data_IF_652104992809
#
_entry.id   IF_652104992809
#
_cell.length_a   1.000
_cell.length_b   1.000
_cell.length_c   1.000
_cell.angle_alpha   90.00
_cell.angle_beta   90.00
_cell.angle_gamma   90.00
#
_symmetry.space_group_name_H-M   'P 1'
#
loop_
_entity.id
_entity.type
_entity.pdbx_description
1 polymer ?
#
# COMPACT_ATOMS: atom_id res chain seq x y z
N UNK A 1 4.30 9.89 6.65
CA UNK A 1 4.66 8.58 8.02
C UNK A 1 5.13 7.40 7.04
N UNK A 2 4.65 7.35 6.08
CA UNK A 2 4.67 6.32 4.03
C UNK A 2 6.06 6.63 3.92
N UNK A 3 6.01 8.04 3.49
CA UNK A 3 7.89 7.71 3.27
C UNK A 3 9.29 7.77 3.85
N UNK A 4 8.59 7.87 5.32
CA UNK A 4 9.90 7.40 5.98
C UNK A 4 9.51 6.04 6.09
N UNK A 5 8.64 5.30 5.94
CA UNK A 5 8.58 3.77 6.31
C UNK A 5 9.13 3.06 4.47
N UNK A 6 8.42 3.71 3.93
CA UNK A 6 9.38 3.24 2.51
C UNK A 6 11.05 3.71 2.60
N UNK A 7 11.86 4.65 2.83
CA UNK A 7 12.62 4.76 3.30
C UNK A 7 13.70 3.60 4.60
N UNK A 8 13.06 3.28 5.08
CA UNK A 8 13.18 2.48 6.61
C UNK A 8 13.23 1.04 6.17
N UNK A 9 12.22 0.36 5.79
CA UNK A 9 11.81 -1.07 5.36
C UNK A 9 11.70 -1.47 3.78
N UNK A 10 11.59 -0.82 3.29
CA UNK A 10 11.37 -0.78 1.14
C UNK A 10 10.38 -1.00 1.15
N UNK A 11 9.65 -0.90 -0.18
CA UNK A 11 8.25 -0.67 -0.77
C UNK A 11 7.84 -2.44 -0.77
N UNK A 12 8.50 -3.17 -0.51
CA UNK A 12 8.36 -4.77 -0.90
C UNK A 12 7.49 -5.26 0.78
N UNK A 13 8.07 -4.38 1.89
CA UNK A 13 7.50 -5.14 3.01
C UNK A 13 6.30 -4.17 3.79
N UNK A 14 5.72 -3.82 2.48
CA UNK A 14 4.85 -2.39 2.80
C UNK A 14 3.41 -3.08 1.94
N UNK A 15 2.06 -3.51 2.68
CA UNK A 15 0.60 -4.03 2.41
C UNK A 15 -0.24 -2.67 2.53
N UNK A 16 -1.09 -2.49 1.57
CA UNK A 16 -2.32 -1.45 1.62
C UNK A 16 -3.34 -2.39 2.44
N UNK A 17 -3.60 -1.60 3.79
CA UNK A 17 -5.08 -2.11 4.36
C UNK A 17 -5.93 -0.63 4.19
N UNK A 18 -7.04 -1.72 4.62
CA UNK A 18 -8.07 -0.32 3.91
C UNK A 18 -8.50 0.23 5.77
N UNK A 19 -8.84 -0.66 7.09
CA UNK A 19 -9.30 -0.86 8.44
C UNK A 19 -10.39 -0.63 7.93
N UNK A 20 -11.44 -1.37 7.02
CA UNK A 20 -12.67 -1.35 7.73
C UNK A 20 -13.46 -2.02 7.98
N UNK A 21 -14.32 -1.87 9.10
CA UNK A 21 -15.55 -0.66 8.64
C UNK A 21 -15.14 0.69 9.59
N UNK A 22 -14.10 0.60 9.87
CA UNK A 22 -13.64 2.13 10.69
C UNK A 22 -12.98 3.00 10.17
N UNK A 23 -12.39 2.88 8.98
CA UNK A 23 -12.10 3.65 8.05
C UNK A 23 -12.84 4.47 6.65
N UNK A 24 -14.14 4.05 6.71
CA UNK A 24 -14.75 4.17 5.13
C UNK A 24 -14.91 4.84 4.26
N UNK A 25 -14.45 6.57 5.11
CA UNK A 25 -14.54 7.57 4.07
C UNK A 25 -12.99 7.86 3.76
N UNK A 26 -12.12 7.34 4.25
CA UNK A 26 -10.83 7.93 4.34
C UNK A 26 -10.50 6.46 3.60
N UNK A 27 -10.79 5.75 3.41
CA UNK A 27 -9.99 4.40 2.86
C UNK A 27 -10.10 4.79 1.10
N UNK A 28 -11.10 5.02 0.35
CA UNK A 28 -11.20 5.14 -1.07
C UNK A 28 -10.38 6.62 -1.38
N UNK A 29 -9.66 7.23 -0.18
CA UNK A 29 -9.05 8.82 -0.60
C UNK A 29 -7.66 8.57 -0.21
N UNK A 30 -6.98 7.80 0.41
CA UNK A 30 -5.92 7.02 0.56
C UNK A 30 -5.43 6.42 -0.53
N UNK A 31 -6.15 5.76 -1.50
CA UNK A 31 -5.88 4.63 -2.31
C UNK A 31 -5.33 6.03 -3.71
N UNK A 32 -6.34 6.83 -4.00
CA UNK A 32 -5.96 8.00 -4.66
C UNK A 32 -4.54 8.16 -4.46
N UNK A 33 -4.52 9.08 -3.17
CA UNK A 33 -3.31 9.99 -2.78
C UNK A 33 -2.21 9.27 -2.75
N UNK A 34 -2.14 7.63 -2.67
CA UNK A 34 -1.21 6.87 -2.52
C UNK A 34 -0.68 6.78 -4.40
N UNK A 35 -1.18 6.96 -5.35
CA UNK A 35 -1.12 6.74 -6.72
C UNK A 35 -0.49 8.33 -7.20
N UNK A 36 -0.79 9.34 -6.45
CA UNK A 36 -0.20 10.21 -6.67
C UNK A 36 1.19 11.33 -5.86
N UNK A 37 1.80 10.13 -5.14
CA UNK A 37 2.79 10.35 -4.37
C UNK A 37 4.12 10.15 -4.90
N UNK A 38 4.91 10.86 -4.98
CA UNK A 38 5.73 11.40 -6.24
C UNK A 38 7.17 10.48 -5.52
N UNK A 39 6.94 10.35 -4.68
CA UNK A 39 8.00 9.40 -4.16
C UNK A 39 7.70 7.60 -4.40
N UNK A 40 6.63 7.37 -4.79
CA UNK A 40 6.55 5.96 -5.32
C UNK A 40 6.46 5.71 -6.34
N UNK A 41 7.47 4.99 -7.60
CA UNK A 41 7.39 4.96 -8.81
C UNK A 41 5.43 3.65 -8.95
N UNK A 42 5.47 3.66 -10.35
CA UNK A 42 4.10 2.93 -10.50
C UNK A 42 4.44 1.69 -10.06
N UNK A 43 5.81 1.46 -10.19
CA UNK A 43 6.32 -0.40 -9.48
C UNK A 43 5.93 -0.74 -8.26
N UNK A 44 6.80 0.45 -7.62
CA UNK A 44 6.41 0.58 -5.82
C UNK A 44 4.58 0.33 -5.56
N UNK A 45 3.70 1.10 -6.18
CA UNK A 45 2.61 1.49 -6.11
C UNK A 45 2.18 -0.55 -6.02
N UNK A 46 2.50 -0.81 -7.13
CA UNK A 46 1.34 -2.11 -7.38
C UNK A 46 2.42 -3.38 -6.61
N UNK A 47 3.45 -3.06 -5.84
CA UNK A 47 4.03 -3.86 -4.71
C UNK A 47 2.79 -4.04 -3.63
N UNK A 48 2.54 -2.52 -3.11
CA UNK A 48 2.55 -2.40 -1.98
C UNK A 48 0.55 -2.47 -2.18
N UNK A 49 0.37 -2.12 -2.99
CA UNK A 49 -1.50 -2.19 -3.55
C UNK A 49 -2.05 -3.82 -3.98
N UNK A 50 -0.64 -4.90 -4.17
CA UNK A 50 -1.29 -5.80 -4.68
C UNK A 50 -0.26 -7.21 -4.17
N UNK A 51 0.88 -6.80 -5.08
CA UNK A 51 1.72 -7.94 -4.46
C UNK A 51 2.22 -8.72 -3.66
N UNK A 52 2.57 -7.47 -2.83
CA UNK A 52 3.29 -8.22 -1.28
C UNK A 52 1.99 -8.77 -0.36
N UNK A 53 0.86 -8.46 -0.74
CA UNK A 53 -0.29 -9.33 -0.33
C UNK A 53 -0.35 -10.46 -0.72
N UNK A 54 -0.63 -10.54 -1.92
CA UNK A 54 -0.31 -12.20 -2.32
C UNK A 54 1.15 -13.31 -2.08
N UNK A 55 1.91 -12.78 -1.96
CA UNK A 55 3.11 -13.54 -1.31
C UNK A 55 3.06 -13.27 -0.53
N UNK A 56 2.58 -12.48 1.03
CA UNK A 56 2.52 -12.97 1.75
C UNK A 56 1.38 -13.95 2.71
N UNK A 57 0.40 -13.51 1.70
CA UNK A 57 -0.77 -14.26 2.00
C UNK A 57 -1.03 -15.20 0.84
N UNK A 58 -0.46 -16.63 0.41
CA UNK A 58 -0.64 -17.01 -1.19
C UNK A 58 -2.06 -17.90 -0.93
N UNK A 59 -2.43 -18.06 0.03
CA UNK A 59 -3.89 -18.77 0.06
C UNK A 59 -5.02 -17.39 -0.10
N UNK A 60 -4.66 -16.59 -0.74
CA UNK A 60 -5.78 -15.20 -1.05
C UNK A 60 -5.54 -15.24 -2.73
N UNK A 61 -4.80 -16.18 -3.20
CA UNK A 61 -4.43 -15.98 -4.83
C UNK A 61 -5.30 -17.30 -5.20
#
# INVERSE_FOLDING_TARGET
MLKTMQEFVGPSQIVYGSDLPFSEKVAPMTLKDLKKYEDFSEADFQLVDYKNCFELFPQLT
#
